data_IF_758042345962
#
_entry.id   IF_758042345962
#
_cell.length_a   1.000
_cell.length_b   1.000
_cell.length_c   1.000
_cell.angle_alpha   90.00
_cell.angle_beta   90.00
_cell.angle_gamma   90.00
#
_symmetry.space_group_name_H-M   'P 1'
#
loop_
_entity.id
_entity.type
_entity.pdbx_description
1 polymer ?
#
# COMPACT_ATOMS: atom_id res chain seq x y z
N UNK A 1 -2.00 23.24 -1.40
CA UNK A 1 -1.20 21.81 -1.88
C UNK A 1 -2.33 20.92 -2.72
N UNK A 2 -1.91 20.42 -3.33
CA UNK A 2 -2.57 19.35 -4.52
C UNK A 2 -2.37 18.20 -4.17
N UNK A 3 -3.18 17.71 -4.16
CA UNK A 3 -2.79 16.10 -3.97
C UNK A 3 -3.31 15.43 -5.49
N UNK A 4 -2.85 13.84 -6.00
CA UNK A 4 -3.27 13.39 -7.01
C UNK A 4 -4.02 12.00 -6.81
N UNK A 5 -4.75 11.57 -6.68
CA UNK A 5 -5.91 9.84 -6.52
C UNK A 5 -5.30 9.47 -7.99
N UNK A 6 -4.64 8.78 -8.58
CA UNK A 6 -3.82 7.77 -9.02
C UNK A 6 -4.36 6.56 -9.28
N UNK A 7 -5.26 6.02 -10.08
CA UNK A 7 -5.38 4.41 -10.71
C UNK A 7 -4.35 3.70 -11.57
N UNK A 8 -3.32 2.95 -11.05
CA UNK A 8 -2.35 2.47 -11.67
C UNK A 8 -2.27 1.08 -12.02
N UNK A 9 -2.61 0.37 -12.66
CA UNK A 9 -2.67 -1.08 -13.63
C UNK A 9 -1.34 -1.39 -14.17
N UNK A 10 -0.80 -2.18 -13.58
CA UNK A 10 0.40 -3.15 -14.64
C UNK A 10 -0.38 -3.69 -16.06
N UNK A 11 0.31 -3.59 -17.15
CA UNK A 11 0.28 -3.60 -18.73
C UNK A 11 0.49 -5.47 -18.84
N UNK A 12 -0.62 -5.56 -19.96
CA UNK A 12 -0.23 -6.79 -20.13
C UNK A 12 0.34 -7.41 -21.26
N UNK A 13 1.27 -6.24 -21.71
CA UNK A 13 2.06 -6.38 -22.50
C UNK A 13 3.07 -7.76 -22.15
N UNK A 14 3.73 -8.64 -23.27
CA UNK A 14 4.42 -9.20 -23.24
C UNK A 14 5.78 -9.18 -22.16
N UNK A 15 6.12 -7.78 -22.28
CA UNK A 15 6.97 -7.58 -21.60
C UNK A 15 6.45 -7.20 -20.20
N UNK A 16 5.70 -6.63 -19.78
CA UNK A 16 4.98 -6.70 -18.50
C UNK A 16 4.97 -8.29 -17.87
N UNK A 17 4.20 -9.16 -18.37
CA UNK A 17 4.37 -10.59 -18.11
C UNK A 17 5.29 -11.43 -18.11
N UNK A 18 6.14 -11.29 -19.12
CA UNK A 18 7.76 -12.03 -18.70
C UNK A 18 8.10 -11.53 -17.13
N UNK A 19 7.89 -10.07 -16.94
CA UNK A 19 8.76 -9.57 -15.27
C UNK A 19 7.69 -10.27 -13.94
N UNK A 20 6.20 -10.85 -14.81
CA UNK A 20 5.38 -11.27 -13.92
C UNK A 20 5.92 -11.94 -12.39
N UNK A 21 6.35 -13.29 -12.45
CA UNK A 21 7.23 -13.75 -11.50
C UNK A 21 8.23 -13.05 -10.22
N UNK A 22 8.72 -11.54 -11.22
CA UNK A 22 10.08 -10.96 -10.01
C UNK A 22 8.58 -9.76 -9.20
N UNK A 23 7.29 -9.39 -10.26
CA UNK A 23 6.29 -8.51 -9.60
C UNK A 23 5.54 -8.88 -9.24
N UNK A 24 5.06 -10.15 -8.81
CA UNK A 24 4.35 -10.66 -8.28
C UNK A 24 4.95 -12.40 -7.43
N UNK A 25 5.24 -12.24 -6.50
CA UNK A 25 6.37 -13.45 -5.78
C UNK A 25 5.09 -14.22 -5.10
N UNK A 26 4.99 -15.58 -4.75
CA UNK A 26 4.02 -16.20 -3.94
C UNK A 26 4.28 -15.64 -2.73
N UNK A 27 5.48 -15.36 -2.22
CA UNK A 27 5.74 -15.22 -0.29
C UNK A 27 5.12 -13.71 -0.59
N UNK A 28 4.23 -13.34 0.44
CA UNK A 28 3.27 -11.93 0.26
C UNK A 28 4.27 -11.34 0.65
N UNK A 29 5.70 -11.30 1.84
CA UNK A 29 6.13 -10.12 2.25
C UNK A 29 6.98 -9.85 0.75
N UNK A 30 7.75 -11.03 0.25
CA UNK A 30 8.19 -10.59 -0.79
C UNK A 30 7.39 -9.78 -2.02
N UNK A 31 6.14 -10.23 -2.05
CA UNK A 31 5.18 -9.49 -3.36
C UNK A 31 5.20 -7.82 -2.42
N UNK A 32 5.01 -7.81 -0.96
CA UNK A 32 4.79 -6.38 -0.84
C UNK A 32 5.86 -5.49 -1.09
N UNK A 33 6.94 -5.65 -0.98
CA UNK A 33 8.10 -5.00 -1.11
C UNK A 33 8.44 -5.17 -2.41
N UNK A 34 7.85 -6.36 -3.51
CA UNK A 34 8.17 -6.20 -5.46
C UNK A 34 7.26 -4.69 -5.36
N UNK A 35 6.14 -5.34 -5.05
CA UNK A 35 5.03 -3.84 -5.27
C UNK A 35 5.26 -2.54 -5.07
N UNK A 36 6.01 -2.35 -3.94
CA UNK A 36 6.49 -1.11 -3.14
C UNK A 36 8.09 -0.79 -4.22
N UNK A 37 8.62 -1.21 -4.31
CA UNK A 37 9.76 -1.06 -5.76
C UNK A 37 9.24 -0.45 -7.11
N UNK A 38 7.88 -1.94 -7.13
CA UNK A 38 7.48 -1.11 -8.60
C UNK A 38 6.95 0.13 -8.58
N UNK A 39 6.00 0.41 -7.91
CA UNK A 39 4.94 1.92 -7.84
C UNK A 39 5.85 3.14 -6.91
N UNK A 40 7.42 2.42 -6.64
CA UNK A 40 8.64 3.72 -6.69
C UNK A 40 8.86 4.05 -8.34
N UNK A 41 9.18 3.58 -8.80
CA UNK A 41 9.35 3.72 -10.51
C UNK A 41 8.88 4.84 -10.99
N UNK A 42 7.40 4.99 -10.78
CA UNK A 42 6.41 5.97 -11.36
C UNK A 42 6.16 7.01 -10.49
N UNK A 43 6.71 7.41 -9.22
CA UNK A 43 7.14 8.47 -8.29
C UNK A 43 8.43 9.02 -8.57
N UNK A 44 9.32 8.59 -8.36
CA UNK A 44 11.07 8.59 -8.43
C UNK A 44 11.42 9.33 -9.20
N UNK A 45 11.54 10.80 -9.22
CA UNK A 45 11.57 11.51 -10.48
C UNK A 45 13.60 11.89 -9.83
N UNK A 46 14.35 11.01 -9.49
CA UNK A 46 15.53 11.76 -9.67
C UNK A 46 16.16 10.85 -7.90
N UNK A 47 17.75 11.24 -7.62
CA UNK A 47 18.25 10.28 -6.40
C UNK A 47 17.84 10.99 -5.43
N UNK A 48 17.83 10.31 -3.85
CA UNK A 48 17.61 10.76 -2.85
C UNK A 48 15.95 11.30 -2.46
N UNK A 49 15.06 11.22 -3.73
CA UNK A 49 13.73 11.95 -3.02
C UNK A 49 12.81 10.50 -2.14
N UNK A 50 12.45 11.61 -1.35
CA UNK A 50 11.71 10.94 -0.25
C UNK A 50 10.76 10.34 -0.36
N UNK A 51 9.72 9.05 -0.16
CA UNK A 51 8.14 9.08 -0.03
C UNK A 51 7.40 9.85 0.14
N UNK A 52 6.77 10.35 -1.11
CA UNK A 52 5.31 11.38 -0.52
C UNK A 52 4.26 10.73 -1.59
N UNK A 53 4.04 9.44 -1.61
CA UNK A 53 2.87 8.45 -2.02
C UNK A 53 2.40 7.32 -0.72
N UNK A 54 1.26 7.51 -0.80
CA UNK A 54 0.52 6.01 0.06
C UNK A 54 -0.12 5.26 -1.26
N UNK A 55 0.01 4.08 -1.00
CA UNK A 55 -0.65 2.80 -2.23
C UNK A 55 -1.49 2.13 -1.22
N UNK A 56 -2.69 1.40 -1.80
CA UNK A 56 -2.48 -0.04 -1.17
C UNK A 56 -3.22 -0.92 -3.19
N UNK A 57 -3.05 -2.05 -2.85
CA UNK A 57 -3.49 -3.00 -3.59
C UNK A 57 -5.39 -2.91 -3.75
N UNK A 58 -5.69 -2.82 -4.71
CA UNK A 58 -7.18 -3.22 -5.16
C UNK A 58 -7.24 -4.10 -5.19
N UNK A 59 -6.80 -4.84 -6.00
CA UNK A 59 -6.67 -6.42 -6.95
C UNK A 59 -5.37 -6.57 -7.73
N UNK A 60 -5.11 -8.26 -8.26
CA UNK A 60 -4.01 -8.21 -9.08
C UNK A 60 -3.43 -7.08 -9.85
N UNK A 61 -2.38 -6.86 -9.53
CA UNK A 61 -2.35 -5.25 -10.61
C UNK A 61 -2.70 -4.65 -10.91
N UNK A 62 -3.56 -4.31 -9.91
CA UNK A 62 -4.13 -2.95 -9.51
C UNK A 62 -4.13 -1.81 -8.38
N UNK A 63 -3.41 -0.74 -8.37
CA UNK A 63 -3.22 -0.13 -7.50
C UNK A 63 -4.18 1.36 -7.51
N UNK A 64 -4.64 1.74 -6.65
CA UNK A 64 -4.87 3.47 -5.92
C UNK A 64 -3.54 3.71 -5.43
N UNK A 65 -2.84 4.91 -5.90
CA UNK A 65 -2.27 5.66 -5.04
C UNK A 65 -2.29 7.36 -5.09
N UNK A 66 -2.17 7.90 -3.17
CA UNK A 66 -3.05 9.27 -3.01
C UNK A 66 -1.23 9.70 -2.92
N UNK A 67 -0.85 11.01 -3.99
CA UNK A 67 0.74 11.47 -3.88
C UNK A 67 0.26 12.81 -4.19
N UNK A 68 1.47 13.47 -3.80
CA UNK A 68 1.66 15.13 -4.09
C UNK A 68 2.00 15.28 -5.39
N UNK A 69 2.01 14.62 -6.19
CA UNK A 69 2.06 14.69 -7.76
C UNK A 69 2.05 13.20 -8.30
N UNK A 70 1.56 13.47 -9.86
CA UNK A 70 1.00 12.87 -11.09
C UNK A 70 1.89 11.47 -11.08
N UNK A 71 1.88 10.57 -10.99
CA UNK A 71 2.79 9.21 -11.61
C UNK A 71 3.29 9.55 -12.75
N UNK A 72 4.37 8.62 -13.05
CA UNK A 72 5.04 9.23 -14.37
C UNK A 72 4.74 7.85 -15.01
N UNK A 73 4.27 8.05 -16.49
CA UNK A 73 3.92 6.91 -17.58
C UNK A 73 5.61 6.38 -17.84
N UNK A 74 5.16 4.79 -17.74
CA UNK A 74 6.28 3.71 -18.29
C UNK A 74 5.41 2.34 -18.86
N UNK A 75 6.04 2.00 -19.41
CA UNK A 75 5.84 1.02 -20.48
C UNK A 75 5.49 -0.62 -19.51
N UNK A 76 5.51 -0.35 -18.48
CA UNK A 76 5.31 -1.43 -17.18
C UNK A 76 3.51 -1.02 -17.01
N UNK A 77 3.30 0.17 -17.33
CA UNK A 77 1.67 0.28 -16.83
C UNK A 77 1.04 0.72 -18.32
N UNK A 78 -0.59 0.57 -17.85
CA UNK A 78 -1.24 0.94 -19.24
C UNK A 78 -1.13 2.26 -18.53
N UNK A 79 -1.94 2.86 -19.49
CA UNK A 79 -2.14 4.47 -19.03
C UNK A 79 -3.05 4.73 -17.77
N UNK A 80 -1.94 5.25 -17.15
CA UNK A 80 -2.47 5.97 -15.38
C UNK A 80 -3.96 6.83 -15.38
N UNK A 81 -4.96 6.69 -14.47
CA UNK A 81 -5.95 7.61 -14.56
C UNK A 81 -5.73 8.16 -13.29
N UNK A 82 -5.61 9.67 -13.46
CA UNK A 82 -5.05 10.61 -12.64
C UNK A 82 -6.61 11.15 -12.17
N UNK A 83 -6.72 11.69 -11.20
CA UNK A 83 -7.27 12.96 -10.82
C UNK A 83 -7.06 13.87 -9.75
N UNK A 84 -7.25 15.38 -9.73
CA UNK A 84 -7.11 15.72 -8.30
C UNK A 84 -7.64 15.21 -7.05
N UNK A 85 -6.82 15.38 -6.12
CA UNK A 85 -8.35 14.63 -4.75
C UNK A 85 -8.34 16.21 -3.78
N UNK A 86 -9.28 16.66 -4.22
CA UNK A 86 -9.76 17.71 -3.31
C UNK A 86 -11.44 17.60 -2.81
N UNK A 87 -11.43 16.66 -1.56
CA UNK A 87 -12.74 16.59 -1.13
C UNK A 87 -13.25 17.42 -0.50
N UNK A 88 -14.32 17.76 -1.17
CA UNK A 88 -15.17 18.84 -0.35
C UNK A 88 -15.60 18.49 1.13
N UNK A 89 -15.29 18.65 2.19
CA UNK A 89 -16.03 18.11 3.52
C UNK A 89 -15.97 19.39 4.30
N UNK A 90 -17.40 19.24 4.92
CA UNK A 90 -17.70 20.33 6.04
C UNK A 90 -18.33 19.51 7.26
N UNK A 91 -18.09 20.76 7.90
CA UNK A 91 -18.33 20.28 9.48
C UNK A 91 -19.53 19.50 9.66
N UNK A 92 -19.56 18.35 9.73
CA UNK A 92 -20.74 17.47 10.49
C UNK A 92 -21.12 16.52 9.35
N UNK A 93 -19.90 16.00 8.17
CA UNK A 93 -19.85 15.16 7.17
C UNK A 93 -19.43 13.88 7.90
N UNK A 94 -19.95 12.64 7.37
CA UNK A 94 -20.10 11.57 8.15
C UNK A 94 -19.04 10.75 7.03
N UNK A 95 -17.50 10.07 6.81
CA UNK A 95 -16.68 9.31 6.57
C UNK A 95 -16.93 8.01 7.25
N UNK A 96 -16.69 7.09 5.63
CA UNK A 96 -16.73 5.58 5.79
C UNK A 96 -15.16 5.31 5.44
N UNK A 97 -14.34 4.69 6.30
CA UNK A 97 -13.34 4.17 6.11
C UNK A 97 -12.93 2.60 6.09
N UNK A 98 -11.89 2.01 5.63
CA UNK A 98 -11.01 1.13 5.56
C UNK A 98 -10.00 1.24 5.66
N UNK A 99 -8.80 0.60 6.91
CA UNK A 99 -7.93 0.84 7.06
C UNK A 99 -7.03 -0.63 7.18
N UNK A 100 -5.96 -0.94 6.65
CA UNK A 100 -5.15 -1.89 6.23
C UNK A 100 -4.14 -1.03 7.58
N UNK A 101 -3.56 -1.73 8.62
CA UNK A 101 -2.32 -1.49 9.06
C UNK A 101 -1.81 -2.62 9.73
N UNK A 102 -0.61 -2.35 10.21
CA UNK A 102 0.12 -3.31 11.03
C UNK A 102 0.25 -2.54 12.19
N UNK A 103 -0.23 -2.85 13.36
CA UNK A 103 -1.00 -2.70 14.80
C UNK A 103 0.16 -2.89 15.65
N UNK A 104 1.35 -1.89 15.81
CA UNK A 104 2.64 -2.29 16.47
C UNK A 104 2.99 -1.00 17.74
N UNK A 105 2.80 -1.63 18.85
CA UNK A 105 3.06 -0.35 19.98
C UNK A 105 4.45 -0.82 20.68
N UNK A 106 5.30 0.38 21.19
CA UNK A 106 5.94 0.26 21.91
C UNK A 106 6.35 0.61 23.20
N UNK A 107 7.00 -0.50 24.14
CA UNK A 107 6.88 -1.25 25.11
C UNK A 107 7.76 0.15 26.38
N UNK A 108 7.79 0.28 27.11
CA UNK A 108 8.46 1.09 27.87
C UNK A 108 9.90 0.52 28.10
N UNK A 109 10.57 -0.76 27.37
CA UNK A 109 11.60 -1.02 27.37
C UNK A 109 12.35 -0.66 26.14
N UNK A 110 11.62 -0.12 25.23
CA UNK A 110 12.16 0.37 23.94
C UNK A 110 11.72 -1.21 22.90
N UNK A 111 11.09 -2.10 23.17
CA UNK A 111 11.14 -3.08 22.03
C UNK A 111 9.06 -2.96 21.42
N UNK A 112 9.53 -2.84 20.17
CA UNK A 112 8.41 -3.33 19.56
C UNK A 112 7.97 -4.58 19.63
N UNK A 113 6.32 -4.63 19.35
CA UNK A 113 5.46 -5.83 19.90
C UNK A 113 4.50 -5.24 18.89
N UNK A 114 3.78 -6.24 17.87
CA UNK A 114 2.58 -6.28 17.60
C UNK A 114 1.54 -6.46 18.56
N UNK A 115 0.50 -5.33 18.63
CA UNK A 115 -0.56 -5.42 19.44
C UNK A 115 -1.24 -6.86 19.64
N UNK A 116 -1.48 -7.67 18.36
CA UNK A 116 -2.78 -8.71 18.66
C UNK A 116 -1.72 -9.62 18.98
N UNK A 117 -0.42 -10.01 19.39
CA UNK A 117 0.13 -10.82 19.42
C UNK A 117 0.48 -10.70 20.60
N UNK A 118 0.89 -9.81 21.40
CA UNK A 118 1.07 -9.03 22.97
C UNK A 118 -0.20 -9.92 23.84
N UNK A 119 -1.15 -9.32 23.37
CA UNK A 119 -2.82 -9.78 23.66
C UNK A 119 -2.92 -10.82 23.76
N UNK A 120 -2.37 -11.71 22.68
CA UNK A 120 -2.41 -13.13 22.79
C UNK A 120 -1.89 -13.82 23.37
N UNK A 121 -0.34 -13.62 23.90
CA UNK A 121 0.81 -13.95 24.86
C UNK A 121 -0.05 -14.65 26.27
N UNK A 122 -0.83 -13.10 26.72
CA UNK A 122 -1.84 -13.22 28.48
C UNK A 122 -2.72 -14.47 28.29
N UNK A 123 -3.24 -15.29 26.74
CA UNK A 123 -4.28 -15.92 26.41
C UNK A 123 -3.63 -17.46 26.67
N UNK A 124 -4.17 -17.90 27.15
CA UNK A 124 -3.79 -19.44 27.99
C UNK A 124 -3.90 -20.32 26.61
N UNK A 125 -2.77 -20.95 25.91
CA UNK A 125 -2.86 -21.71 24.76
C UNK A 125 -4.11 -22.21 23.96
N UNK A 126 -4.73 -23.19 25.03
CA UNK A 126 -6.18 -23.67 25.28
C UNK A 126 -7.25 -23.22 24.74
N UNK A 127 -7.03 -21.44 25.30
CA UNK A 127 -8.21 -20.72 24.64
C UNK A 127 -8.09 -19.73 23.64
N UNK A 128 -6.62 -19.95 22.82
CA UNK A 128 -7.10 -19.40 22.03
C UNK A 128 -7.62 -19.51 20.61
N UNK A 129 -8.84 -18.66 20.20
CA UNK A 129 -9.46 -18.81 18.79
C UNK A 129 -10.80 -19.65 19.48
N UNK A 130 -11.43 -19.43 20.43
CA UNK A 130 -12.74 -19.85 20.84
C UNK A 130 -13.63 -18.75 20.70
N UNK A 131 -13.71 -17.67 19.70
CA UNK A 131 -14.60 -16.53 19.83
C UNK A 131 -14.04 -16.09 18.24
N UNK A 132 -14.06 -16.27 17.52
CA UNK A 132 -14.47 -16.29 15.86
C UNK A 132 -15.38 -16.90 15.14
#
# INVERSE_FOLDING_TARGET
>A
MTFYLSQIRLSRSPAAQALAPLLAPTDPAARRSAQHNLLWSVFADGPGRRRDFLWREERDGCFLALSSRSPIQTDLFEAHRVKEFAPALTLGDRLDFQLRCNATRQKHDGQRVDVVMDALRAIPAGERGKDR
#
